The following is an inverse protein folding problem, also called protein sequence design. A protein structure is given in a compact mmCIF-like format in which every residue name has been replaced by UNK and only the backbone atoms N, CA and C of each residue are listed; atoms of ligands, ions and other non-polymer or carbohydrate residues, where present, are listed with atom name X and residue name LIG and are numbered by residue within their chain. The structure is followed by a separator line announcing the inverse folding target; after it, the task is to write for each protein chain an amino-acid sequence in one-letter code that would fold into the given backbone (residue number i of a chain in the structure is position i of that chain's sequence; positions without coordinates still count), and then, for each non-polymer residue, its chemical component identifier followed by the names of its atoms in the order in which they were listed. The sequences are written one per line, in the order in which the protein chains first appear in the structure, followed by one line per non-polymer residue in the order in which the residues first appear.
data_IF_946729347714
#
_entry.id   IF_946729347714
#
_cell.length_a   1.000
_cell.length_b   1.000
_cell.length_c   1.000
_cell.angle_alpha   90.00
_cell.angle_beta   90.00
_cell.angle_gamma   90.00
#
_symmetry.space_group_name_H-M   'P 1'
#
loop_
_entity.id
_entity.type
_entity.pdbx_description
1 polymer ?
#
# COMPACT_ATOMS: atom_id res chain seq x y z
N UNK A 1 30.19 20.69 -54.50
CA UNK A 1 31.22 21.00 -53.75
C UNK A 1 30.34 21.44 -52.43
N UNK A 2 31.05 20.41 -51.09
CA UNK A 2 31.76 19.74 -51.20
C UNK A 2 31.48 18.75 -50.27
N UNK A 3 31.90 17.38 -50.11
CA UNK A 3 32.35 16.06 -49.73
C UNK A 3 32.88 16.39 -48.31
N UNK A 4 32.48 15.80 -47.51
CA UNK A 4 33.88 14.95 -46.25
C UNK A 4 33.44 13.83 -45.32
N UNK A 5 33.41 12.56 -45.02
CA UNK A 5 33.50 11.51 -43.72
C UNK A 5 32.75 11.83 -42.74
N UNK A 6 32.06 10.50 -42.34
CA UNK A 6 32.52 8.93 -42.05
C UNK A 6 33.47 9.31 -40.53
N UNK A 7 33.05 8.19 -39.85
CA UNK A 7 33.42 7.58 -39.02
C UNK A 7 32.63 7.70 -37.26
N UNK A 8 32.07 6.59 -36.50
CA UNK A 8 32.64 5.28 -36.33
C UNK A 8 31.11 4.65 -35.42
N UNK A 9 30.62 3.59 -35.50
CA UNK A 9 31.45 1.96 -35.13
C UNK A 9 31.03 2.21 -33.56
N UNK A 10 29.69 2.36 -33.20
CA UNK A 10 29.03 1.43 -31.71
C UNK A 10 28.60 0.36 -32.17
N UNK A 11 29.18 -1.09 -31.90
CA UNK A 11 28.99 -2.51 -31.63
C UNK A 11 28.37 -2.23 -30.17
N UNK A 12 27.09 -2.84 -29.59
CA UNK A 12 26.92 -3.26 -28.64
C UNK A 12 25.20 -2.88 -27.77
N UNK A 13 24.65 -3.40 -27.16
CA UNK A 13 24.85 -4.88 -27.05
C UNK A 13 23.13 -5.79 -27.01
N UNK A 14 23.31 -6.59 -27.33
CA UNK A 14 21.89 -7.61 -27.67
C UNK A 14 22.37 -8.17 -26.41
N UNK A 15 20.62 -7.73 -26.11
CA UNK A 15 19.89 -7.62 -24.37
C UNK A 15 19.91 -9.25 -24.37
N UNK A 16 21.17 -9.79 -23.83
CA UNK A 16 20.82 -11.51 -23.65
C UNK A 16 19.99 -11.07 -22.16
N UNK A 17 18.45 -11.68 -22.66
CA UNK A 17 17.24 -11.87 -21.55
C UNK A 17 18.08 -13.11 -20.78
N UNK A 18 18.36 -12.91 -19.68
CA UNK A 18 18.72 -13.63 -18.56
C UNK A 18 17.28 -14.41 -17.91
N UNK A 19 17.03 -15.71 -18.92
CA UNK A 19 16.13 -16.20 -18.13
C UNK A 19 16.57 -16.89 -17.12
N UNK A 20 16.97 -16.15 -16.01
CA UNK A 20 17.35 -17.15 -14.56
C UNK A 20 16.37 -18.55 -14.24
N UNK A 21 16.66 -19.61 -15.00
CA UNK A 21 16.50 -21.45 -14.36
C UNK A 21 17.25 -21.30 -13.88
N UNK A 22 16.75 -21.09 -12.59
CA UNK A 22 17.35 -21.82 -11.14
C UNK A 22 17.64 -23.60 -11.44
N UNK A 23 18.61 -23.57 -12.32
CA UNK A 23 18.25 -25.29 -12.35
C UNK A 23 19.19 -25.28 -10.74
N UNK A 24 18.53 -25.67 -9.43
CA UNK A 24 18.89 -25.67 -8.63
C UNK A 24 19.58 -27.64 -8.52
N UNK A 25 20.80 -27.86 -9.06
CA UNK A 25 21.55 -29.27 -9.12
C UNK A 25 21.68 -29.15 -7.34
N UNK A 26 21.18 -29.79 -6.95
CA UNK A 26 20.70 -30.50 -5.41
C UNK A 26 21.97 -31.43 -6.31
N UNK A 27 23.13 -31.99 -6.04
CA UNK A 27 23.89 -32.69 -5.93
C UNK A 27 23.55 -34.02 -5.05
N UNK A 28 22.95 -34.96 -5.49
CA UNK A 28 22.48 -35.88 -4.76
C UNK A 28 23.80 -36.95 -4.07
N UNK A 29 23.99 -36.89 -2.88
CA UNK A 29 24.95 -37.27 -2.13
C UNK A 29 24.27 -38.92 -2.34
N UNK A 30 24.37 -39.77 -3.19
CA UNK A 30 24.40 -41.01 -2.84
C UNK A 30 24.99 -41.39 -2.16
N UNK A 31 24.15 -41.49 -0.85
CA UNK A 31 24.93 -42.30 0.32
C UNK A 31 24.83 -43.61 0.26
N UNK A 32 25.67 -44.59 0.05
CA UNK A 32 25.49 -45.81 -0.78
C UNK A 32 25.79 -46.83 0.46
N UNK A 33 24.67 -47.39 0.74
CA UNK A 33 24.31 -48.34 2.11
C UNK A 33 24.76 -49.97 1.15
N UNK A 34 25.68 -50.23 1.45
CA UNK A 34 25.77 -51.12 1.03
C UNK A 34 25.39 -52.46 2.00
N UNK A 35 24.16 -52.52 1.36
CA UNK A 35 23.38 -54.10 2.07
C UNK A 35 23.86 -55.16 1.29
N UNK A 36 23.59 -56.20 1.88
CA UNK A 36 24.16 -57.72 1.95
C UNK A 36 24.15 -58.39 0.49
N UNK A 37 25.05 -58.68 -0.49
CA UNK A 37 24.36 -58.93 -1.62
C UNK A 37 23.77 -60.54 -1.60
N UNK A 38 22.33 -60.52 -1.34
CA UNK A 38 21.45 -61.30 -1.95
C UNK A 38 20.97 -61.38 -3.50
N UNK A 39 21.37 -62.49 -3.56
CA UNK A 39 21.92 -62.38 -4.95
C UNK A 39 20.75 -62.12 -6.32
N UNK A 40 19.47 -61.37 -6.25
CA UNK A 40 18.89 -61.29 -7.32
C UNK A 40 17.28 -61.21 -6.38
N UNK A 41 17.46 -58.94 -6.33
CA UNK A 41 16.68 -58.32 -6.02
C UNK A 41 16.58 -57.11 -6.78
N UNK A 42 15.42 -56.56 -7.15
CA UNK A 42 15.43 -55.68 -7.06
C UNK A 42 15.53 -54.27 -6.41
N UNK A 43 16.11 -53.25 -6.60
CA UNK A 43 16.59 -51.72 -5.34
C UNK A 43 15.69 -50.67 -5.60
N UNK A 44 15.16 -50.31 -4.47
CA UNK A 44 14.32 -49.68 -4.76
C UNK A 44 14.86 -47.86 -3.93
N UNK A 45 14.48 -46.77 -4.30
CA UNK A 45 15.26 -46.01 -3.43
C UNK A 45 13.98 -44.52 -3.76
N UNK A 46 13.51 -44.57 -2.89
CA UNK A 46 12.71 -42.92 -2.59
C UNK A 46 13.09 -41.72 -2.50
N UNK A 47 12.60 -40.77 -3.15
CA UNK A 47 13.34 -39.30 -3.12
C UNK A 47 12.22 -37.83 -2.88
N UNK A 48 12.38 -37.05 -1.94
CA UNK A 48 11.27 -35.89 -2.26
C UNK A 48 11.79 -34.56 -2.95
N UNK A 49 10.45 -33.90 -3.82
CA UNK A 49 11.04 -32.41 -4.10
C UNK A 49 9.85 -31.51 -4.34
N UNK A 50 9.75 -30.48 -3.62
CA UNK A 50 8.62 -29.69 -3.48
C UNK A 50 8.14 -29.63 -4.74
N UNK A 51 6.65 -29.54 -4.65
CA UNK A 51 6.16 -29.11 -6.16
C UNK A 51 5.59 -27.69 -6.28
N UNK A 52 5.62 -27.17 -7.19
CA UNK A 52 5.27 -26.16 -7.21
C UNK A 52 3.46 -25.67 -6.92
N UNK A 53 3.26 -25.10 -6.57
CA UNK A 53 1.44 -24.89 -5.60
C UNK A 53 1.28 -25.84 -4.86
N UNK A 54 2.56 -26.29 -3.84
CA UNK A 54 2.92 -26.83 -2.64
C UNK A 54 2.63 -28.69 -2.63
N UNK A 55 2.91 -29.15 -1.45
CA UNK A 55 2.93 -30.80 -1.54
C UNK A 55 4.08 -31.31 -2.44
N UNK A 56 4.33 -32.33 -2.38
CA UNK A 56 5.60 -33.34 -2.52
C UNK A 56 5.47 -33.61 -3.99
N UNK A 57 6.62 -33.52 -4.73
CA UNK A 57 6.98 -35.15 -6.09
C UNK A 57 7.39 -36.06 -4.99
N UNK A 58 6.95 -37.44 -5.26
CA UNK A 58 8.27 -38.41 -4.58
C UNK A 58 8.66 -39.18 -5.60
N UNK A 59 9.81 -39.16 -5.85
CA UNK A 59 10.14 -39.90 -6.96
C UNK A 59 10.70 -42.01 -6.33
N UNK A 60 10.51 -42.50 -6.99
CA UNK A 60 10.45 -43.98 -6.82
C UNK A 60 11.63 -44.56 -7.87
N UNK A 61 12.68 -45.02 -7.99
CA UNK A 61 13.73 -45.04 -8.40
C UNK A 61 13.44 -46.60 -8.33
N UNK A 62 13.32 -47.53 -9.21
CA UNK A 62 13.37 -49.18 -9.22
C UNK A 62 14.56 -49.42 -10.46
N UNK A 63 15.82 -50.06 -10.03
CA UNK A 63 16.45 -50.91 -10.56
C UNK A 63 16.49 -52.24 -10.65
N UNK A 64 16.25 -53.08 -11.34
CA UNK A 64 16.37 -54.58 -11.60
C UNK A 64 17.96 -54.71 -12.08
N UNK A 65 18.88 -55.18 -10.69
CA UNK A 65 19.83 -55.25 -10.40
C UNK A 65 20.33 -56.51 -11.79
N UNK A 66 19.60 -57.12 -11.92
CA UNK A 66 19.98 -58.74 -12.81
C UNK A 66 20.34 -57.94 -14.11
N UNK A 67 20.98 -59.28 -15.05
CA UNK A 67 21.00 -58.82 -16.58
C UNK A 67 19.38 -59.87 -17.42
N UNK A 68 18.70 -60.38 -16.51
CA UNK A 68 17.49 -60.83 -17.07
C UNK A 68 16.42 -60.19 -16.42
N UNK A 69 15.31 -60.49 -17.55
CA UNK A 69 13.93 -59.18 -17.39
C UNK A 69 13.08 -59.70 -15.73
N UNK A 70 12.67 -58.43 -15.35
CA UNK A 70 11.93 -58.70 -13.86
C UNK A 70 10.54 -58.46 -14.14
N UNK A 71 9.18 -59.17 -13.29
CA UNK A 71 8.29 -58.40 -13.42
C UNK A 71 7.73 -58.19 -12.31
N UNK A 72 6.81 -56.98 -12.06
CA UNK A 72 6.40 -56.98 -10.66
C UNK A 72 5.27 -57.58 -10.73
N UNK A 73 5.40 -58.80 -9.58
CA UNK A 73 4.43 -59.23 -9.30
C UNK A 73 3.27 -59.02 -8.05
N UNK A 74 3.40 -58.27 -6.90
CA UNK A 74 2.99 -57.85 -6.15
C UNK A 74 3.50 -55.93 -6.05
N UNK A 75 2.58 -55.55 -5.47
CA UNK A 75 2.91 -53.68 -5.22
C UNK A 75 2.05 -53.11 -4.17
N UNK A 76 2.63 -52.39 -2.86
CA UNK A 76 1.63 -51.74 -2.09
C UNK A 76 1.21 -50.63 -2.78
N UNK A 77 1.52 -50.29 -3.82
CA UNK A 77 1.11 -48.89 -4.18
C UNK A 77 1.12 -49.01 -6.09
N UNK A 78 -0.08 -49.88 -6.25
CA UNK A 78 -0.02 -50.24 -7.58
C UNK A 78 -0.43 -48.83 -8.72
N UNK A 79 -0.92 -47.83 -7.91
CA UNK A 79 -1.00 -46.54 -8.52
C UNK A 79 0.49 -45.87 -8.65
N UNK A 80 1.61 -46.11 -8.71
CA UNK A 80 2.83 -45.77 -8.58
C UNK A 80 3.56 -46.54 -9.62
N UNK A 81 3.36 -47.77 -8.68
CA UNK A 81 3.76 -49.53 -9.52
C UNK A 81 3.07 -50.26 -10.38
N UNK A 82 2.13 -50.76 -11.29
CA UNK A 82 1.48 -51.35 -11.38
C UNK A 82 2.12 -52.61 -11.49
N UNK A 83 1.01 -54.01 -10.89
CA UNK A 83 1.32 -55.24 -11.27
C UNK A 83 1.38 -55.32 -12.59
N UNK A 84 2.42 -56.28 -12.93
CA UNK A 84 2.73 -56.47 -14.42
C UNK A 84 3.81 -55.82 -15.19
N UNK A 85 3.92 -54.78 -14.35
CA UNK A 85 5.40 -54.11 -14.88
C UNK A 85 6.59 -54.55 -14.93
N UNK A 86 7.14 -54.67 -16.45
CA UNK A 86 8.08 -54.94 -16.89
C UNK A 86 9.43 -53.80 -16.95
N UNK A 87 10.50 -54.89 -16.32
CA UNK A 87 11.91 -54.47 -16.55
C UNK A 87 12.85 -55.21 -16.99
N UNK A 88 13.59 -54.35 -17.88
CA UNK A 88 14.55 -55.16 -18.86
C UNK A 88 15.76 -55.53 -18.30
N UNK A 89 16.53 -56.78 -18.30
CA UNK A 89 17.90 -56.25 -17.57
C UNK A 89 19.02 -55.19 -17.26
N UNK A 90 19.14 -55.18 -16.04
CA UNK A 90 19.86 -53.93 -15.55
C UNK A 90 19.22 -52.63 -16.06
N UNK A 91 18.06 -52.22 -15.73
CA UNK A 91 17.23 -51.21 -16.12
C UNK A 91 16.77 -50.53 -14.96
N UNK A 92 16.83 -49.11 -14.44
CA UNK A 92 16.56 -48.17 -14.12
C UNK A 92 15.62 -47.63 -14.34
N UNK A 93 14.50 -47.66 -13.25
CA UNK A 93 13.22 -46.76 -13.99
C UNK A 93 12.58 -45.91 -13.04
N UNK A 94 12.54 -44.88 -13.17
CA UNK A 94 11.80 -43.89 -12.17
C UNK A 94 9.88 -43.92 -12.21
N UNK A 95 9.47 -43.98 -10.99
CA UNK A 95 8.02 -43.62 -11.14
C UNK A 95 7.77 -42.72 -10.21
N UNK A 96 6.68 -41.34 -10.11
CA UNK A 96 6.84 -40.93 -9.95
C UNK A 96 4.96 -40.54 -8.61
N UNK A 97 4.71 -39.91 -7.68
CA UNK A 97 3.46 -39.43 -6.92
C UNK A 97 3.51 -38.58 -6.55
N UNK A 98 2.25 -37.79 -6.29
CA UNK A 98 1.79 -36.40 -5.91
C UNK A 98 1.41 -36.60 -4.41
N UNK A 99 2.13 -36.06 -3.73
CA UNK A 99 1.71 -35.96 -1.83
C UNK A 99 1.33 -34.45 -1.74
N UNK A 100 0.06 -33.92 -1.29
CA UNK A 100 -0.45 -33.10 -1.15
C UNK A 100 -0.11 -32.58 0.54
N UNK A 101 -0.21 -33.20 1.44
CA UNK A 101 -0.71 -33.25 2.44
C UNK A 101 1.05 -33.88 3.20
N UNK A 102 1.28 -33.09 4.61
CA UNK A 102 2.24 -34.19 4.50
C UNK A 102 1.82 -35.44 5.36
N UNK A 103 3.19 -36.49 5.12
CA UNK A 103 2.80 -37.51 5.53
C UNK A 103 2.95 -37.61 7.19
N UNK A 104 1.73 -38.28 7.76
CA UNK A 104 2.22 -38.35 9.53
C UNK A 104 3.19 -40.02 10.13
N UNK A 105 3.39 -40.56 9.13
CA UNK A 105 4.47 -41.93 8.92
C UNK A 105 4.77 -42.07 7.51
N UNK A 106 6.52 -42.85 8.04
CA UNK A 106 6.91 -42.71 6.26
C UNK A 106 6.04 -43.64 4.86
N UNK A 107 6.32 -43.01 4.23
CA UNK A 107 5.77 -43.58 2.73
C UNK A 107 6.89 -44.55 2.22
N UNK A 108 6.42 -45.94 2.46
CA UNK A 108 6.75 -47.05 1.80
C UNK A 108 6.19 -47.29 0.30
N UNK A 109 7.12 -48.13 -0.20
CA UNK A 109 7.32 -48.59 -1.47
C UNK A 109 7.69 -49.79 -1.62
N UNK A 110 6.58 -50.82 -1.69
CA UNK A 110 6.84 -52.59 -1.47
C UNK A 110 6.96 -53.23 -2.99
N UNK A 111 7.59 -53.84 -3.48
CA UNK A 111 7.51 -54.48 -4.31
C UNK A 111 7.95 -56.01 -4.34
N UNK A 112 7.20 -56.80 -5.27
CA UNK A 112 7.96 -58.17 -5.16
C UNK A 112 8.14 -58.43 -6.76
N UNK A 113 9.49 -58.42 -6.90
CA UNK A 113 9.62 -59.32 -8.53
C UNK A 113 9.57 -60.64 -8.88
N UNK A 114 9.63 -61.11 -10.22
CA UNK A 114 9.66 -62.38 -10.66
C UNK A 114 10.72 -62.06 -11.42
N UNK A 115 11.83 -63.22 -11.40
CA UNK A 115 12.55 -63.79 -12.99
C UNK A 115 12.71 -65.18 -13.28
N UNK A 116 12.77 -65.41 -14.33
CA UNK A 116 13.11 -66.60 -15.22
C UNK A 116 14.02 -66.73 -15.21
N UNK A 117 15.07 -67.62 -14.85
CA UNK A 117 16.20 -68.47 -14.85
C UNK A 117 15.84 -69.89 -14.90
N UNK A 118 16.34 -70.50 -16.35
CA UNK A 118 16.51 -71.99 -16.77
C UNK A 118 15.41 -72.43 -16.21
N UNK A 119 14.39 -71.75 -16.89
CA UNK A 119 12.61 -72.25 -16.50
C UNK A 119 11.95 -72.07 -15.20
N UNK A 120 13.00 -71.80 -14.01
CA UNK A 120 12.43 -71.74 -12.37
C UNK A 120 12.21 -70.34 -12.55
N UNK A 121 10.73 -69.81 -11.67
CA UNK A 121 10.76 -68.82 -11.00
C UNK A 121 11.59 -68.41 -9.86
N UNK A 122 12.12 -67.16 -9.94
CA UNK A 122 12.66 -66.47 -8.61
C UNK A 122 11.88 -65.56 -8.20
N UNK A 123 11.98 -65.60 -6.74
CA UNK A 123 10.47 -63.96 -6.28
C UNK A 123 11.23 -64.05 -5.21
N UNK A 124 11.44 -62.06 -5.05
CA UNK A 124 12.34 -61.23 -4.18
C UNK A 124 11.25 -60.16 -3.88
N UNK A 125 11.50 -59.88 -2.73
CA UNK A 125 10.84 -58.45 -2.21
C UNK A 125 11.28 -58.35 -1.57
N UNK A 126 11.41 -56.42 -1.79
CA UNK A 126 12.26 -55.46 -1.50
C UNK A 126 11.16 -54.25 -1.35
N UNK A 127 11.59 -53.14 -0.41
CA UNK A 127 10.85 -52.20 0.17
C UNK A 127 11.81 -51.44 0.43
N UNK A 128 11.47 -49.92 0.04
CA UNK A 128 12.23 -48.63 0.85
C UNK A 128 10.86 -47.89 1.25
N UNK A 129 11.40 -46.95 1.32
CA UNK A 129 10.96 -45.99 2.67
C UNK A 129 11.49 -44.11 2.68
N UNK A 130 10.29 -43.43 2.33
CA UNK A 130 10.59 -42.03 2.59
C UNK A 130 10.34 -41.65 4.07
N UNK A 131 10.87 -40.87 4.77
CA UNK A 131 10.90 -41.04 6.32
C UNK A 131 10.34 -39.21 6.27
N UNK A 132 9.24 -39.16 7.10
CA UNK A 132 8.48 -38.10 7.33
C UNK A 132 9.69 -36.96 7.04
N UNK A 133 10.41 -36.81 7.69
CA UNK A 133 11.80 -35.64 7.67
C UNK A 133 12.48 -35.41 6.30
N UNK A 134 11.89 -35.71 5.52
CA UNK A 134 12.24 -35.84 4.25
C UNK A 134 11.02 -34.94 3.62
N UNK A 135 10.06 -35.12 4.19
CA UNK A 135 9.03 -33.56 3.85
C UNK A 135 8.99 -32.70 3.95
N UNK A 136 9.88 -31.51 3.40
CA UNK A 136 9.72 -30.40 4.34
C UNK A 136 8.68 -29.95 4.51
N UNK A 137 8.54 -28.87 5.48
CA UNK A 137 7.19 -27.74 5.76
C UNK A 137 7.02 -26.51 5.09
N UNK A 138 8.40 -26.49 4.24
CA UNK A 138 8.77 -25.20 3.44
C UNK A 138 7.42 -25.64 2.14
N UNK A 139 7.56 -27.20 1.87
CA UNK A 139 6.44 -27.61 0.67
C UNK A 139 5.26 -27.23 1.01
N UNK A 140 4.68 -26.67 1.86
CA UNK A 140 3.13 -26.62 2.46
C UNK A 140 2.64 -25.29 1.94
N UNK A 141 1.84 -25.17 1.26
CA UNK A 141 1.32 -24.12 0.48
C UNK A 141 -0.37 -23.56 1.57
N UNK A 142 -0.20 -22.52 1.98
CA UNK A 142 -1.72 -22.10 2.67
C UNK A 142 -2.12 -20.84 0.87
N UNK A 143 -2.86 -21.80 0.82
CA UNK A 143 -4.34 -20.80 -0.06
C UNK A 143 -5.13 -19.29 0.70
N UNK A 144 -4.35 -18.32 0.13
CA UNK A 144 -5.17 -17.03 0.43
C UNK A 144 -5.83 -16.17 -0.35
N UNK A 145 -7.14 -15.33 -0.03
CA UNK A 145 -7.64 -14.54 -1.13
C UNK A 145 -6.78 -13.29 -1.45
N UNK A 146 -6.76 -12.62 -2.47
CA UNK A 146 -5.85 -11.22 -2.42
C UNK A 146 -6.73 -10.40 -1.99
N UNK A 147 -6.16 -9.44 -1.20
CA UNK A 147 -7.00 -8.16 -0.50
C UNK A 147 -7.84 -7.25 -1.50
N UNK A 148 -8.72 -6.91 -1.47
CA UNK A 148 -9.62 -5.69 -2.15
C UNK A 148 -8.88 -4.74 -1.50
N UNK A 149 -7.95 -3.86 -2.57
CA UNK A 149 -7.36 -2.71 -1.85
C UNK A 149 -8.18 -1.28 -2.61
N UNK A 150 -8.94 -0.32 -0.98
CA UNK A 150 -9.48 0.70 -1.62
C UNK A 150 -9.31 1.53 -2.42
N UNK A 151 -9.39 2.32 -3.40
CA UNK A 151 -9.18 3.52 -4.30
C UNK A 151 -9.43 4.72 -3.52
N UNK A 152 -8.68 5.76 -3.21
CA UNK A 152 -9.64 7.06 -2.90
C UNK A 152 -8.74 8.03 -3.99
N UNK A 153 -10.49 8.89 -4.62
CA UNK A 153 -9.43 9.71 -5.47
C UNK A 153 -10.82 11.24 -4.71
N UNK A 154 -9.60 12.10 -4.51
CA UNK A 154 -10.22 13.57 -3.70
C UNK A 154 -10.56 14.25 -5.22
N UNK A 155 -11.31 15.34 -4.72
CA UNK A 155 -11.54 16.12 -5.55
C UNK A 155 -9.86 16.91 -5.96
N UNK A 156 -10.22 17.13 -7.73
CA UNK A 156 -9.15 18.25 -8.39
C UNK A 156 -8.18 17.02 -9.53
N UNK A 157 -7.29 17.25 -9.68
CA UNK A 157 -6.40 16.72 -11.06
C UNK A 157 -5.36 15.85 -10.06
N UNK A 158 -5.35 14.79 -10.51
CA UNK A 158 -3.69 13.75 -10.06
C UNK A 158 -3.68 13.53 -8.71
N UNK A 159 -4.72 13.75 -7.97
CA UNK A 159 -4.96 12.97 -6.68
C UNK A 159 -5.47 11.03 -6.42
N UNK A 160 -5.68 10.97 -7.45
CA UNK A 160 -6.37 9.33 -7.39
C UNK A 160 -5.00 8.15 -6.73
N UNK A 161 -5.62 7.84 -5.65
CA UNK A 161 -4.35 6.94 -5.33
C UNK A 161 -4.70 5.44 -4.40
N UNK A 162 -4.19 4.38 -4.19
CA UNK A 162 -4.37 3.62 -3.35
C UNK A 162 -4.51 3.72 -1.92
N UNK A 163 -5.34 3.17 -0.96
CA UNK A 163 -5.71 3.61 0.43
C UNK A 163 -4.72 2.90 0.87
N UNK A 164 -5.45 2.27 2.46
CA UNK A 164 -4.62 2.02 3.09
C UNK A 164 -4.72 -0.03 2.24
N UNK A 165 -3.76 -0.51 2.24
CA UNK A 165 -3.45 -2.27 2.08
C UNK A 165 -3.85 -2.99 3.15
N UNK A 166 -5.24 -4.41 3.10
CA UNK A 166 -5.54 -4.77 4.21
C UNK A 166 -4.19 -5.47 4.84
N UNK A 167 -4.16 -6.20 5.78
CA UNK A 167 -3.07 -6.80 6.43
C UNK A 167 -3.60 -8.36 6.41
N UNK A 168 -2.37 -9.20 6.20
CA UNK A 168 -2.08 -10.32 6.08
C UNK A 168 -0.99 -11.15 5.69
N UNK A 169 -1.01 -12.39 5.49
CA UNK A 169 0.58 -12.79 5.12
C UNK A 169 1.23 -12.54 3.61
N UNK A 170 0.94 -11.47 3.46
CA UNK A 170 1.62 -11.03 2.53
C UNK A 170 2.38 -9.43 2.75
N UNK A 171 3.26 -8.52 1.91
CA UNK A 171 3.70 -7.92 2.12
C UNK A 171 2.84 -6.73 0.23
N UNK A 172 3.14 -5.44 0.57
CA UNK A 172 2.51 -4.92 -0.89
C UNK A 172 3.50 -3.51 -0.94
N UNK A 173 4.17 -3.51 -2.48
CA UNK A 173 4.69 -2.30 -2.71
C UNK A 173 4.41 -1.58 -3.78
N UNK A 174 4.43 -0.05 -3.86
CA UNK A 174 3.45 0.99 -5.01
C UNK A 174 4.62 0.88 -5.97
N UNK A 175 4.68 0.80 -7.03
CA UNK A 175 5.86 1.06 -8.65
C UNK A 175 5.81 2.37 -8.65
N UNK A 176 6.75 2.67 -9.29
CA UNK A 176 7.22 3.82 -10.29
C UNK A 176 5.78 4.36 -11.11
N UNK A 177 5.15 3.48 -11.73
CA UNK A 177 4.68 3.59 -12.63
C UNK A 177 2.83 3.79 -11.91
N UNK A 178 2.58 3.90 -10.76
CA UNK A 178 1.24 3.86 -9.90
C UNK A 178 0.37 2.64 -9.57
N UNK A 179 0.72 1.57 -10.39
CA UNK A 179 0.56 0.44 -10.07
C UNK A 179 0.88 0.07 -8.58
N UNK A 180 -0.12 -0.94 -8.14
CA UNK A 180 0.65 -1.84 -6.64
C UNK A 180 0.84 -3.14 -6.54
N UNK A 181 1.68 -3.84 -6.12
CA UNK A 181 2.08 -5.61 -6.67
C UNK A 181 2.09 -5.19 -4.63
N UNK A 182 1.44 -6.68 -4.78
CA UNK A 182 1.36 -7.53 -3.41
C UNK A 182 1.54 -9.06 -3.75
N UNK A 183 2.78 -9.36 -2.82
CA UNK A 183 3.03 -10.14 -2.93
C UNK A 183 2.74 -11.15 -1.57
N UNK A 184 2.35 -12.74 -1.91
CA UNK A 184 2.00 -13.51 -0.80
C UNK A 184 3.45 -14.05 0.01
N UNK A 185 3.66 -13.84 1.26
CA UNK A 185 4.67 -14.71 2.38
C UNK A 185 5.17 -16.11 1.53
N UNK A 186 6.18 -16.45 1.67
CA UNK A 186 6.61 -17.74 2.15
C UNK A 186 5.52 -18.94 2.53
N UNK A 187 5.20 -19.83 2.22
CA UNK A 187 4.31 -20.82 2.49
C UNK A 187 2.95 -20.21 2.24
N UNK A 188 2.72 -19.28 1.46
CA UNK A 188 1.76 -18.68 0.55
C UNK A 188 1.16 -18.40 -0.28
N UNK A 189 0.21 -18.62 -1.06
CA UNK A 189 -0.48 -18.22 -2.09
C UNK A 189 -1.80 -17.39 -2.77
N UNK A 190 -1.93 -16.62 -3.85
CA UNK A 190 -3.29 -16.33 -3.56
C UNK A 190 -4.06 -17.58 -4.29
N UNK A 191 -5.61 -17.31 -3.71
CA UNK A 191 -6.41 -18.40 -4.76
C UNK A 191 -6.42 -18.44 -6.13
N UNK A 192 -5.72 -17.33 -7.08
CA UNK A 192 -5.44 -17.86 -8.40
C UNK A 192 -4.16 -18.85 -8.89
N UNK A 193 -3.66 -19.16 -8.04
CA UNK A 193 -2.77 -19.76 -7.57
C UNK A 193 -0.86 -19.09 -7.25
N UNK A 194 -1.07 -17.46 -8.13
CA UNK A 194 -0.07 -16.81 -7.98
C UNK A 194 0.90 -16.23 -6.65
N UNK A 195 1.85 -16.02 -6.87
CA UNK A 195 2.53 -15.45 -5.44
C UNK A 195 2.51 -13.85 -5.18
N UNK A 196 2.12 -13.30 -6.50
CA UNK A 196 1.88 -12.06 -6.79
C UNK A 196 0.77 -11.21 -7.52
N UNK A 197 0.00 -10.69 -6.99
CA UNK A 197 -1.13 -9.37 -8.01
C UNK A 197 -0.62 -8.15 -8.19
N UNK A 198 -1.01 -8.00 -9.15
CA UNK A 198 -0.78 -6.67 -9.92
C UNK A 198 -1.98 -5.66 -9.75
N UNK A 199 -2.09 -4.39 -8.84
CA UNK A 199 -2.94 -3.86 -9.59
C UNK A 199 -2.74 -2.74 -10.14
N UNK A 200 -3.99 -2.44 -11.08
CA UNK A 200 -3.18 -0.99 -12.13
C UNK A 200 -3.24 0.26 -11.31
N UNK A 201 -2.51 1.33 -12.01
CA UNK A 201 -2.43 2.26 -11.22
C UNK A 201 -4.02 2.72 -11.40
N UNK A 202 -4.10 3.90 -10.34
CA UNK A 202 -6.35 4.19 -10.16
C UNK A 202 -6.22 5.24 -11.14
N UNK A 203 -7.36 5.20 -11.85
CA UNK A 203 -8.14 6.20 -12.58
C UNK A 203 -8.30 7.25 -11.97
N UNK A 204 -8.04 8.75 -11.92
CA UNK A 204 -8.20 9.94 -11.63
C UNK A 204 -9.46 10.71 -12.19
N UNK A 205 -10.68 10.68 -11.21
CA UNK A 205 -11.97 11.45 -11.91
C UNK A 205 -11.64 12.86 -12.51
N UNK A 206 -10.18 13.44 -12.09
CA UNK A 206 -10.45 14.91 -12.70
C UNK A 206 -11.82 15.62 -12.00
N UNK A 207 -12.33 15.23 -11.36
CA UNK A 207 -13.74 15.78 -10.70
C UNK A 207 -13.51 17.42 -9.88
N UNK A 208 -13.27 18.50 -10.75
CA UNK A 208 -12.97 19.41 -9.74
C UNK A 208 -13.70 19.83 -8.31
N UNK A 209 -12.46 20.15 -7.47
CA UNK A 209 -13.27 20.85 -5.94
C UNK A 209 -14.12 21.79 -6.30
N UNK A 210 -15.21 21.68 -5.52
CA UNK A 210 -16.38 23.16 -5.17
C UNK A 210 -15.64 23.72 -4.58
N UNK A 211 -15.92 25.00 -5.43
CA UNK A 211 -15.57 26.41 -4.43
C UNK A 211 -17.10 27.09 -4.54
N UNK A 212 -16.84 28.11 -3.00
CA UNK A 212 -18.60 28.93 -3.58
C UNK A 212 -17.81 30.49 -4.32
N UNK A 213 -18.99 30.93 -5.00
CA UNK A 213 -18.75 31.99 -5.61
C UNK A 213 -18.71 33.10 -4.27
N UNK A 214 -17.28 34.21 -3.73
CA UNK A 214 -16.91 35.19 -2.83
C UNK A 214 -18.25 36.13 -3.01
N UNK A 215 -18.55 36.59 -1.69
CA UNK A 215 -19.38 38.34 -1.75
C UNK A 215 -18.49 38.73 -1.86
N UNK A 216 -18.73 39.53 -2.95
CA UNK A 216 -17.87 41.00 -2.83
C UNK A 216 -18.33 42.14 -2.54
N UNK A 217 -18.06 42.85 -1.66
CA UNK A 217 -18.73 44.14 -1.11
C UNK A 217 -18.60 45.10 -2.51
N UNK A 218 -20.13 45.47 -2.37
CA UNK A 218 -20.17 46.77 -3.04
C UNK A 218 -20.16 48.31 -2.27
N UNK A 219 -18.89 49.29 -3.01
CA UNK A 219 -18.63 50.46 -2.64
C UNK A 219 -19.78 51.08 -3.41
N UNK A 220 -20.76 52.12 -2.59
CA UNK A 220 -22.00 52.43 -3.15
C UNK A 220 -21.95 54.28 -2.57
N UNK A 221 -20.61 55.11 -2.81
CA UNK A 221 -20.48 56.68 -2.64
C UNK A 221 -21.62 57.14 -2.95
N UNK A 222 -21.62 58.62 -2.32
CA UNK A 222 -22.47 59.35 -2.85
C UNK A 222 -22.64 60.34 -4.26
N UNK A 223 -23.45 60.58 -4.92
CA UNK A 223 -24.01 60.91 -6.15
C UNK A 223 -23.92 60.04 -7.19
N UNK A 224 -24.16 60.54 -8.48
CA UNK A 224 -25.03 59.47 -9.91
C UNK A 224 -23.27 58.74 -10.26
N UNK A 225 -23.94 57.28 -10.27
CA UNK A 225 -22.79 56.53 -11.28
C UNK A 225 -21.58 56.28 -11.15
N UNK A 226 -21.60 56.01 -9.46
CA UNK A 226 -20.18 55.86 -8.11
C UNK A 226 -20.03 54.30 -7.85
N UNK A 227 -21.51 53.56 -8.12
CA UNK A 227 -21.23 52.07 -7.28
C UNK A 227 -20.13 50.96 -8.21
N UNK A 228 -19.37 50.65 -7.45
CA UNK A 228 -18.62 49.50 -7.79
C UNK A 228 -18.16 48.52 -7.00
N UNK A 229 -16.90 47.49 -7.50
CA UNK A 229 -16.61 46.68 -6.20
C UNK A 229 -15.92 46.72 -5.39
N UNK A 230 -16.18 46.35 -4.35
CA UNK A 230 -14.58 46.60 -3.70
C UNK A 230 -13.72 45.32 -3.54
N UNK A 231 -12.55 45.58 -2.87
CA UNK A 231 -11.61 43.97 -2.86
C UNK A 231 -12.65 43.25 -2.76
N UNK A 232 -12.15 42.20 -3.91
CA UNK A 232 -12.81 40.94 -4.21
C UNK A 232 -11.64 40.03 -2.89
N UNK A 233 -12.30 38.87 -2.43
CA UNK A 233 -11.99 38.19 -1.00
C UNK A 233 -10.57 36.87 -1.89
N UNK A 234 -9.69 36.81 -1.06
CA UNK A 234 -8.69 35.87 -2.14
C UNK A 234 -9.10 34.94 -1.44
N UNK A 235 -9.19 33.92 -2.68
CA UNK A 235 -9.59 32.17 -2.79
C UNK A 235 -8.73 31.39 -3.47
N UNK A 236 -9.51 29.92 -4.17
CA UNK A 236 -8.94 29.28 -5.25
C UNK A 236 -9.82 30.03 -6.36
N UNK A 237 -9.59 31.31 -6.65
CA UNK A 237 -9.89 31.76 -7.99
C UNK A 237 -9.22 33.27 -7.99
N UNK A 238 -9.36 33.65 -9.13
CA UNK A 238 -9.07 34.65 -9.91
C UNK A 238 -10.19 35.56 -10.12
N UNK A 239 -9.97 37.18 -10.18
CA UNK A 239 -11.16 37.70 -10.87
C UNK A 239 -10.58 39.04 -11.60
N UNK A 240 -11.31 39.60 -12.09
CA UNK A 240 -10.86 40.55 -13.38
C UNK A 240 -12.65 41.48 -13.64
N UNK A 241 -12.20 43.01 -13.23
CA UNK A 241 -13.58 43.89 -13.43
C UNK A 241 -13.23 43.91 -15.04
N UNK A 242 -14.50 44.07 -15.89
CA UNK A 242 -15.11 43.97 -17.07
C UNK A 242 -14.94 45.42 -17.58
N UNK A 243 -14.88 46.34 -18.68
CA UNK A 243 -14.99 47.50 -19.17
C UNK A 243 -16.60 48.29 -18.50
N UNK A 244 -17.47 46.98 -18.34
CA UNK A 244 -19.13 47.85 -18.11
C UNK A 244 -19.34 47.72 -16.92
N UNK A 245 -18.55 47.40 -16.37
CA UNK A 245 -18.09 47.72 -14.20
C UNK A 245 -18.55 45.99 -13.48
N UNK A 246 -19.17 44.82 -14.75
CA UNK A 246 -19.06 43.89 -13.96
C UNK A 246 -17.76 42.96 -13.74
N UNK A 247 -18.23 42.35 -12.81
CA UNK A 247 -16.96 42.02 -12.40
C UNK A 247 -17.13 39.92 -12.52
N UNK A 248 -15.86 39.98 -13.57
CA UNK A 248 -15.84 38.29 -14.11
C UNK A 248 -14.79 37.63 -12.76
N UNK A 249 -15.23 36.67 -11.84
CA UNK A 249 -14.40 35.41 -11.19
C UNK A 249 -14.39 33.83 -11.98
N UNK A 250 -13.26 33.77 -11.82
CA UNK A 250 -12.58 32.44 -12.51
C UNK A 250 -11.66 31.49 -11.34
N UNK A 251 -12.62 30.55 -11.66
CA UNK A 251 -11.80 29.18 -10.56
C UNK A 251 -10.33 28.56 -10.89
N UNK A 252 -9.80 28.91 -10.29
CA UNK A 252 -8.48 27.98 -10.36
C UNK A 252 -8.94 26.63 -11.00
N UNK A 253 -7.49 26.09 -11.65
CA UNK A 253 -7.15 25.11 -12.03
C UNK A 253 -7.65 23.86 -10.72
N UNK A 254 -8.05 22.99 -11.77
CA UNK A 254 -8.50 21.83 -10.42
C UNK A 254 -9.84 22.39 -9.80
N UNK A 255 -10.33 23.72 -9.69
CA UNK A 255 -11.92 23.77 -9.29
C UNK A 255 -12.65 24.11 -9.85
N UNK A 256 -14.13 24.24 -9.40
CA UNK A 256 -15.10 24.86 -10.06
C UNK A 256 -16.47 25.58 -9.27
N UNK A 257 -17.05 26.51 -9.53
CA UNK A 257 -18.41 27.31 -8.62
C UNK A 257 -19.29 26.27 -9.04
N UNK A 258 -20.35 26.02 -8.19
CA UNK A 258 -21.38 25.27 -8.42
C UNK A 258 -22.29 25.10 -9.76
N UNK A 259 -22.54 23.90 -10.01
CA UNK A 259 -22.97 23.07 -11.54
C UNK A 259 -21.34 23.00 -12.29
N UNK A 260 -20.57 22.62 -11.75
CA UNK A 260 -19.63 23.07 -12.60
C UNK A 260 -18.93 24.07 -13.33
N UNK A 261 -19.16 25.41 -13.34
CA UNK A 261 -18.71 26.66 -13.68
C UNK A 261 -17.28 26.69 -13.47
N UNK A 262 -16.89 27.09 -14.46
CA UNK A 262 -15.41 27.74 -14.16
C UNK A 262 -15.26 28.78 -14.31
N UNK A 263 -16.17 29.44 -14.14
CA UNK A 263 -16.47 31.30 -14.13
C UNK A 263 -17.63 31.51 -13.83
N UNK A 264 -18.08 32.81 -13.43
CA UNK A 264 -19.45 33.66 -12.80
C UNK A 264 -18.97 34.81 -12.92
N UNK A 265 -20.13 35.61 -13.71
CA UNK A 265 -20.32 37.07 -13.77
C UNK A 265 -21.16 37.81 -12.87
N UNK A 266 -20.45 38.52 -12.09
CA UNK A 266 -21.13 39.09 -11.24
C UNK A 266 -21.28 40.67 -11.69
N UNK A 267 -22.91 40.47 -11.88
CA UNK A 267 -23.49 42.11 -12.76
C UNK A 267 -23.24 43.25 -12.33
N UNK A 268 -22.94 44.66 -13.22
CA UNK A 268 -22.61 46.19 -12.61
C UNK A 268 -23.51 46.34 -10.95
N UNK A 269 -22.99 46.29 -10.21
CA UNK A 269 -23.60 47.05 -9.07
C UNK A 269 -24.66 47.91 -9.28
N UNK A 270 -25.83 48.41 -8.60
CA UNK A 270 -26.66 49.00 -8.49
C UNK A 270 -26.37 50.30 -8.13
N UNK A 271 -26.46 51.79 -8.49
CA UNK A 271 -26.22 52.66 -7.84
C UNK A 271 -27.19 53.10 -6.76
N UNK A 272 -27.30 53.47 -5.74
CA UNK A 272 -28.31 54.40 -4.77
C UNK A 272 -28.74 55.82 -5.29
N UNK A 273 -27.86 56.35 -6.38
CA UNK A 273 -28.52 57.42 -6.58
C UNK A 273 -28.54 58.52 -5.60
N UNK A 274 -27.95 58.24 -4.25
CA UNK A 274 -28.21 59.08 -2.90
C UNK A 274 -27.46 60.11 -3.20
N UNK A 275 -27.72 61.61 -3.58
CA UNK A 275 -27.35 62.88 -3.43
C UNK A 275 -25.83 63.08 -2.09
N UNK A 276 -24.81 63.43 -2.89
CA UNK A 276 -24.10 63.79 -1.77
C UNK A 276 -24.59 65.15 -0.56
N UNK A 277 -24.29 64.55 0.20
CA UNK A 277 -24.79 65.95 1.61
C UNK A 277 -24.04 66.83 1.17
N UNK A 278 -24.86 68.25 0.60
CA UNK A 278 -24.12 69.66 0.88
C UNK A 278 -23.04 70.06 1.22
N UNK A 279 -22.06 70.08 0.99
CA UNK A 279 -21.04 70.43 2.33
C UNK A 279 -22.04 71.55 2.65
N UNK A 280 -21.93 71.75 4.01
CA UNK A 280 -22.52 73.15 4.93
C UNK A 280 -22.11 74.23 4.56
N UNK A 281 -22.87 75.47 4.33
CA UNK A 281 -22.43 76.59 3.95
C UNK A 281 -21.77 76.99 5.28
N UNK A 282 -20.81 77.52 5.43
CA UNK A 282 -20.07 78.55 6.34
C UNK A 282 -20.62 79.62 6.55
N UNK A 283 -21.08 80.19 7.87
CA UNK A 283 -21.07 81.33 7.90
C UNK A 283 -20.16 82.14 8.50
N UNK A 284 -20.13 83.43 8.40
CA UNK A 284 -18.75 84.24 8.80
C UNK A 284 -18.57 83.83 10.43
N UNK A 285 -17.65 84.09 10.21
CA UNK A 285 -16.50 83.82 11.59
C UNK A 285 -16.57 84.34 12.39
N UNK A 286 -17.48 84.15 13.67
CA UNK A 286 -17.15 84.32 14.92
C UNK A 286 -16.60 83.56 15.90
N UNK A 287 -15.51 83.53 16.30
CA UNK A 287 -14.59 82.71 17.58
C UNK A 287 -15.02 82.82 18.42
N UNK A 288 -15.50 81.35 18.87
CA UNK A 288 -16.05 80.76 20.03
C UNK A 288 -14.39 79.63 20.90
N UNK A 289 -14.96 79.45 21.89
CA UNK A 289 -13.73 78.99 23.00
C UNK A 289 -13.50 77.41 22.54
N UNK A 290 -11.61 77.23 22.91
CA UNK A 290 -11.08 76.34 23.05
C UNK A 290 -12.08 74.88 23.18
N UNK A 291 -12.56 74.48 22.04
CA UNK A 291 -13.32 72.72 22.71
C UNK A 291 -12.09 71.83 22.48
N UNK A 292 -12.18 70.92 23.30
CA UNK A 292 -11.06 69.84 23.05
C UNK A 292 -11.84 68.61 21.90
N UNK A 293 -10.45 68.68 21.43
CA UNK A 293 -10.82 67.63 20.00
C UNK A 293 -11.20 66.32 20.82
N UNK A 294 -12.82 66.05 19.96
CA UNK A 294 -13.37 64.65 20.51
C UNK A 294 -12.82 63.73 19.93
N UNK A 295 -12.33 63.17 20.56
CA UNK A 295 -11.79 61.67 20.22
C UNK A 295 -12.28 60.51 19.45
N UNK A 296 -11.68 61.28 18.05
CA UNK A 296 -12.27 60.04 17.05
C UNK A 296 -12.05 58.41 17.32
N UNK A 297 -13.45 57.80 17.73
CA UNK A 297 -13.65 56.37 17.89
C UNK A 297 -13.49 55.84 16.86
N UNK A 298 -12.00 55.02 16.84
CA UNK A 298 -11.78 54.31 15.83
C UNK A 298 -13.07 53.43 15.17
N UNK A 299 -13.81 53.30 13.74
CA UNK A 299 -14.43 52.43 13.61
C UNK A 299 -14.40 51.08 14.32
N UNK A 300 -15.73 50.86 14.45
CA UNK A 300 -15.80 49.62 15.49
C UNK A 300 -15.51 48.57 14.51
N UNK A 301 -14.21 48.01 14.44
CA UNK A 301 -13.81 46.73 13.34
C UNK A 301 -14.88 46.03 14.27
N UNK A 302 -15.85 45.60 13.00
CA UNK A 302 -16.69 44.16 13.32
C UNK A 302 -16.00 42.59 13.95
N UNK A 303 -16.14 42.91 15.03
CA UNK A 303 -15.18 41.45 15.56
C UNK A 303 -15.04 39.89 14.55
N UNK A 304 -13.98 40.17 14.31
CA UNK A 304 -13.85 38.61 12.63
C UNK A 304 -14.45 37.66 13.42
N UNK A 305 -15.07 36.76 13.07
CA UNK A 305 -15.65 35.89 13.31
C UNK A 305 -15.15 34.55 13.86
N UNK A 306 -14.88 34.24 15.38
CA UNK A 306 -14.03 33.37 16.48
C UNK A 306 -14.80 32.01 15.56
N UNK A 307 -14.00 31.29 14.64
CA UNK A 307 -13.66 29.75 14.62
C UNK A 307 -13.37 29.22 15.95
N UNK A 308 -14.89 28.35 16.20
CA UNK A 308 -14.47 27.47 17.36
C UNK A 308 -13.92 26.00 16.80
N UNK A 309 -13.12 25.59 17.08
CA UNK A 309 -12.40 24.24 16.89
C UNK A 309 -12.37 23.79 18.25
N UNK A 310 -12.42 22.18 17.49
CA UNK A 310 -11.96 21.31 18.83
C UNK A 310 -10.44 20.56 18.05
N UNK A 311 -9.80 20.29 19.32
CA UNK A 311 -8.50 20.04 19.20
C UNK A 311 -8.55 18.31 19.90
N UNK A 312 -7.71 17.79 19.49
CA UNK A 312 -7.73 15.73 19.82
C UNK A 312 -6.62 15.10 19.73
N UNK A 313 -6.25 14.59 20.71
CA UNK A 313 -4.92 13.00 20.58
C UNK A 313 -5.72 11.92 20.75
N UNK A 314 -4.57 11.06 20.70
CA UNK A 314 -4.63 9.53 20.54
C UNK A 314 -3.71 9.23 20.78
N UNK A 315 -3.24 7.67 21.53
CA UNK A 315 -2.19 7.06 21.46
C UNK A 315 -2.90 5.53 21.28
N UNK A 316 -1.68 4.57 20.79
CA UNK A 316 -1.72 3.04 20.82
C UNK A 316 -0.49 2.77 21.74
N UNK A 317 -0.75 2.16 23.39
CA UNK A 317 0.33 1.84 23.83
C UNK A 317 0.35 0.20 23.43
N UNK A 318 1.40 -0.44 22.85
CA UNK A 318 2.12 -1.68 22.94
C UNK A 318 3.35 -2.26 23.65
N UNK A 319 3.17 -3.41 23.46
CA UNK A 319 3.99 -4.29 24.40
C UNK A 319 5.56 -3.84 23.98
N UNK A 320 6.67 -3.39 24.60
CA UNK A 320 7.79 -2.54 24.53
C UNK A 320 7.48 -0.86 24.25
N UNK A 321 8.45 -0.73 24.30
CA UNK A 321 8.23 0.96 24.03
C UNK A 321 8.67 1.72 22.96
N UNK A 322 9.45 0.39 22.23
CA UNK A 322 9.57 1.00 20.82
C UNK A 322 8.69 1.51 19.65
N UNK A 323 7.50 0.55 19.98
CA UNK A 323 6.24 0.93 19.36
C UNK A 323 5.41 1.62 19.91
N UNK A 324 5.35 2.16 20.83
CA UNK A 324 4.52 3.33 21.69
C UNK A 324 4.32 4.01 20.45
N UNK A 325 2.50 4.65 20.40
CA UNK A 325 2.79 5.97 19.39
C UNK A 325 1.79 6.42 20.10
N UNK A 326 1.53 7.98 19.03
CA UNK A 326 0.44 8.70 19.43
C UNK A 326 0.63 9.53 18.31
N UNK A 327 -1.14 10.22 17.97
CA UNK A 327 -1.77 10.83 17.10
C UNK A 327 -2.23 12.07 17.58
N UNK A 328 -2.19 13.25 17.26
CA UNK A 328 -2.99 14.53 16.73
C UNK A 328 -4.05 14.52 15.91
N UNK A 329 -4.92 15.01 15.78
CA UNK A 329 -5.92 15.24 15.08
C UNK A 329 -5.37 16.63 14.12
N UNK A 330 -5.72 16.31 12.93
CA UNK A 330 -5.50 17.26 11.85
C UNK A 330 -6.80 18.65 12.09
N UNK A 331 -6.45 19.53 12.14
CA UNK A 331 -7.18 20.38 12.12
C UNK A 331 -6.90 21.77 12.41
N UNK A 332 -7.24 22.53 11.33
CA UNK A 332 -7.21 24.13 10.81
C UNK A 332 -7.44 24.77 12.20
N UNK A 333 -6.43 25.76 12.44
CA UNK A 333 -6.45 26.57 13.20
C UNK A 333 -5.74 26.15 14.82
N UNK A 334 -5.37 24.96 15.21
CA UNK A 334 -4.91 24.50 16.28
C UNK A 334 -3.23 24.23 15.86
N UNK A 335 -2.62 24.31 16.69
CA UNK A 335 -1.04 24.24 17.14
C UNK A 335 -1.16 22.67 18.21
N UNK A 336 -0.38 21.69 17.75
CA UNK A 336 0.12 20.95 18.61
C UNK A 336 1.53 20.85 19.27
N UNK A 337 1.88 21.06 20.38
CA UNK A 337 3.54 20.99 21.05
C UNK A 337 3.45 19.47 21.65
N UNK A 338 4.70 19.44 21.83
CA UNK A 338 4.79 18.54 23.01
C UNK A 338 6.61 18.45 23.54
N UNK A 339 6.55 18.90 24.37
CA UNK A 339 7.85 19.39 25.24
C UNK A 339 8.17 20.76 24.88
N UNK A 340 7.07 21.35 24.52
CA UNK A 340 7.60 22.59 23.75
C UNK A 340 7.47 22.75 21.99
N UNK A 341 8.02 21.89 22.21
CA UNK A 341 8.23 21.82 19.98
C UNK A 341 6.72 21.65 19.71
N UNK A 342 6.69 22.04 18.14
CA UNK A 342 5.59 21.99 17.38
C UNK A 342 5.52 20.36 17.08
N UNK A 343 4.65 20.02 16.63
CA UNK A 343 4.20 18.64 15.84
C UNK A 343 3.56 18.08 14.46
N UNK A 344 4.13 17.40 14.10
CA UNK A 344 2.87 17.19 12.90
C UNK A 344 1.71 16.91 12.84
N UNK A 345 0.68 17.29 12.33
CA UNK A 345 -0.59 16.99 12.47
C UNK A 345 -0.84 16.00 11.71
N UNK A 346 -2.12 14.89 12.17
CA UNK A 346 -2.58 13.93 11.38
C UNK A 346 -1.84 12.60 11.31
N UNK A 347 -0.67 12.19 11.98
CA UNK A 347 0.09 11.22 11.40
C UNK A 347 0.74 10.96 13.06
N UNK A 348 1.11 9.34 12.71
CA UNK A 348 1.53 8.83 13.51
C UNK A 348 3.06 8.98 14.18
N UNK A 349 3.03 9.56 15.71
CA UNK A 349 4.60 9.70 16.18
C UNK A 349 5.05 8.79 17.23
N UNK A 350 6.37 8.48 17.12
CA UNK A 350 7.12 7.61 18.31
C UNK A 350 7.00 8.35 19.51
N UNK A 351 6.24 7.43 21.19
CA UNK A 351 6.25 8.28 22.33
C UNK A 351 7.68 8.67 22.50
N UNK A 352 8.84 7.40 22.36
CA UNK A 352 10.09 7.60 22.65
C UNK A 352 10.04 7.77 24.28
N UNK A 353 9.15 8.43 24.90
CA UNK A 353 9.45 8.01 26.63
C UNK A 353 7.96 7.40 27.16
N UNK A 354 8.06 7.13 28.54
CA UNK A 354 6.62 6.42 29.22
C UNK A 354 5.71 7.62 29.22
N UNK A 355 5.61 8.65 29.32
CA UNK A 355 4.67 9.95 29.37
C UNK A 355 4.67 10.85 28.17
N UNK A 356 4.00 11.42 27.19
CA UNK A 356 3.90 12.17 26.36
C UNK A 356 2.80 12.89 27.01
N UNK A 357 3.09 14.38 27.13
CA UNK A 357 2.40 15.49 27.57
C UNK A 357 2.15 16.47 25.85
N UNK A 358 0.59 16.25 25.15
CA UNK A 358 0.09 17.13 24.25
C UNK A 358 -0.45 18.14 24.71
N UNK A 359 0.34 19.47 24.55
CA UNK A 359 -0.66 20.82 24.55
C UNK A 359 -1.14 21.60 23.35
N UNK A 360 -2.48 21.64 23.08
CA UNK A 360 -3.03 22.63 22.00
C UNK A 360 -2.86 23.97 22.29
N UNK A 361 -3.27 24.91 21.16
CA UNK A 361 -3.57 25.53 21.53
C UNK A 361 -4.14 26.64 20.04
N UNK A 362 -4.90 27.90 19.93
CA UNK A 362 -5.10 28.17 18.54
C UNK A 362 -3.66 28.32 18.00
N UNK A 363 -4.27 28.55 16.82
CA UNK A 363 -3.15 29.03 15.81
C UNK A 363 -3.09 31.00 15.59
N UNK A 364 -4.05 31.23 15.93
CA UNK A 364 -3.92 32.70 16.09
C UNK A 364 -5.60 33.22 16.99
N UNK A 365 -5.72 34.55 16.40
CA UNK A 365 -6.74 35.05 17.33
C UNK A 365 -8.22 34.93 16.72
N UNK A 366 -8.07 34.29 15.46
CA UNK A 366 -9.15 33.93 14.56
C UNK A 366 -9.72 32.55 15.21
N UNK A 367 -8.83 31.86 15.82
CA UNK A 367 -9.59 30.28 16.38
C UNK A 367 -9.36 30.28 17.79
N UNK A 368 -10.94 29.85 18.10
CA UNK A 368 -11.05 29.44 19.72
C UNK A 368 -11.02 28.10 19.89
N UNK A 369 -10.34 27.72 20.86
CA UNK A 369 -10.23 26.04 21.21
C UNK A 369 -11.65 25.94 22.07
N UNK A 370 -11.89 24.47 22.03
CA UNK A 370 -13.53 24.07 22.36
C UNK A 370 -12.84 22.84 22.89
N UNK A 371 -12.99 22.98 24.15
CA UNK A 371 -12.73 21.54 25.19
C UNK A 371 -11.41 21.36 25.91
N UNK A 372 -11.19 19.92 25.90
CA UNK A 372 -9.51 19.83 26.24
C UNK A 372 -8.61 19.86 25.47
N UNK A 373 -7.51 20.67 25.89
CA UNK A 373 -6.46 21.69 25.30
C UNK A 373 -4.82 20.58 25.81
N UNK A 374 -5.06 19.71 26.78
CA UNK A 374 -3.99 19.20 27.12
C UNK A 374 -4.47 17.67 27.38
N UNK A 375 -3.14 16.52 27.00
CA UNK A 375 -3.60 15.58 27.44
C UNK A 375 -2.00 14.71 27.78
N UNK A 376 -1.92 13.98 28.79
CA UNK A 376 -1.45 13.33 29.69
C UNK A 376 -1.12 11.91 28.94
N UNK A 377 -0.75 11.26 28.09
CA UNK A 377 -0.72 9.95 27.67
C UNK A 377 0.39 9.34 28.61
N UNK A 378 0.05 7.99 28.97
CA UNK A 378 0.94 6.99 29.45
C UNK A 378 1.24 5.70 28.64
N UNK A 379 2.49 5.46 28.93
CA UNK A 379 3.04 4.15 28.15
C UNK A 379 3.47 2.89 29.36
N UNK A 380 2.93 1.67 28.84
CA UNK A 380 3.31 0.73 29.76
C UNK A 380 4.48 -0.05 29.62
N UNK A 381 5.17 -0.84 30.30
CA UNK A 381 6.51 -1.74 30.30
C UNK A 381 6.80 -3.05 30.15
N UNK A 382 5.44 -3.26 29.51
CA UNK A 382 4.67 -4.76 29.62
C UNK A 382 5.86 -4.83 28.51
N UNK A 383 6.79 -6.08 28.58
CA UNK A 383 7.57 -6.51 28.09
C UNK A 383 7.02 -7.55 26.46
N UNK A 384 7.30 -7.20 25.26
CA UNK A 384 6.55 -8.39 24.40
C UNK A 384 6.81 -9.79 24.66
N UNK A 385 5.58 -10.85 24.73
CA UNK A 385 5.58 -12.24 24.58
C UNK A 385 6.26 -12.76 23.49
N UNK A 386 5.51 -11.74 21.94
CA UNK A 386 6.05 -11.92 20.70
C UNK A 386 6.54 -10.63 19.91
N UNK A 387 6.85 -11.17 19.25
CA UNK A 387 7.39 -9.75 18.08
C UNK A 387 6.23 -9.03 17.98
N UNK A 388 6.89 -7.10 17.84
CA UNK A 388 6.11 -6.18 18.03
C UNK A 388 4.88 -6.14 16.78
N UNK A 389 4.05 -6.07 17.28
CA UNK A 389 2.37 -5.92 15.90
C UNK A 389 3.48 -4.67 15.43
N UNK A 390 2.97 -5.06 13.77
CA UNK A 390 3.53 -4.10 12.72
C UNK A 390 2.82 -2.89 13.10
N UNK A 391 3.88 -1.90 13.12
CA UNK A 391 2.83 -0.19 13.58
C UNK A 391 2.53 0.41 12.47
N UNK A 392 1.20 1.27 12.37
CA UNK A 392 0.23 1.72 11.39
C UNK A 392 2.23 2.79 10.85
N UNK A 393 1.97 3.20 9.68
CA UNK A 393 3.04 3.69 9.06
C UNK A 393 2.76 5.26 9.34
N UNK A 394 4.28 5.58 9.78
CA UNK A 394 4.60 6.99 10.75
C UNK A 394 4.74 8.36 9.37
N UNK A 395 4.14 7.76 8.43
CA UNK A 395 4.06 9.03 7.39
C UNK A 395 5.44 9.82 7.27
N UNK A 396 6.48 8.95 7.69
CA UNK A 396 8.14 9.79 6.96
C UNK A 396 8.58 9.13 5.84
#
# INVERSE_FOLDING_TARGET
MTAVQAGQGNRGHRAVSRIVTLVLAVGFAVVGIAGAASAHHNTITGTTTCKDGGGWTVSWTVVNSETIAETITASNRTSVVPVGTGLTGSQTRTFTETVTTKPTAALNLTLTGKWVRDGNNIYSTNSDAVEVSEFSDACIITTVKAPTVPVIDDCGPGNARFGTVPSGPWTSKTNPDGSLTITANQGYRFTNGQTTVTYAKPTDSNTPCPVTVPTVPVIDDCGPGNARYGTVPTGQWTSKTNPDGSLTITANPGFAFPNGQQSVTLPVPTDSNVACPTPPTTPPVVTPPVVTPPVVALPEVLPAELLVVKAGARWIDKCGRESDLFKVARNAGVVYKVNGKVIRQGVWLKARTRSVTVRASAADATYQLQGKSVWKLSFTRKACAQAPQVAPHTGS
#
